data_IF_059474857604
#
_entry.id   IF_059474857604
#
_cell.length_a   1.000
_cell.length_b   1.000
_cell.length_c   1.000
_cell.angle_alpha   90.00
_cell.angle_beta   90.00
_cell.angle_gamma   90.00
#
_symmetry.space_group_name_H-M   'P 1'
#
loop_
_entity.id
_entity.type
_entity.pdbx_description
1 polymer ?
#
# COMPACT_ATOMS: atom_id res chain seq x y z
N UNK A 1 30.83 0.84 17.67
CA UNK A 1 29.64 2.09 17.31
C UNK A 1 28.17 1.37 17.02
N UNK A 2 27.64 0.47 18.00
CA UNK A 2 25.72 0.24 17.37
C UNK A 2 24.85 1.72 17.56
N UNK A 3 24.88 2.47 16.21
CA UNK A 3 24.10 3.07 15.94
C UNK A 3 22.30 3.02 16.17
N UNK A 4 22.14 3.49 16.89
CA UNK A 4 20.51 3.22 17.36
C UNK A 4 19.59 2.89 15.94
N UNK A 5 18.55 2.34 16.74
CA UNK A 5 17.32 1.91 16.06
C UNK A 5 17.19 0.63 15.00
N UNK A 6 16.86 -0.60 15.13
CA UNK A 6 16.35 -1.70 14.72
C UNK A 6 15.06 -1.54 14.05
N UNK A 7 14.43 -0.33 14.16
CA UNK A 7 13.34 -0.33 13.41
C UNK A 7 12.95 0.20 12.07
N UNK A 8 14.21 0.22 11.76
CA UNK A 8 14.38 0.82 9.75
C UNK A 8 14.21 -0.68 8.89
N UNK A 9 13.76 -1.42 9.53
CA UNK A 9 13.43 -2.56 8.36
C UNK A 9 12.27 -2.68 7.47
N UNK A 10 10.79 -1.74 7.90
CA UNK A 10 9.95 -1.14 6.81
C UNK A 10 10.41 0.32 6.11
N UNK A 11 10.17 0.80 5.40
CA UNK A 11 10.62 1.73 4.92
C UNK A 11 9.61 2.82 4.95
N UNK A 12 9.39 3.77 5.17
CA UNK A 12 8.34 4.49 5.41
C UNK A 12 6.47 4.39 4.41
N UNK A 13 7.19 3.96 2.97
CA UNK A 13 6.21 3.34 2.05
C UNK A 13 5.39 2.40 2.46
N UNK A 14 6.13 1.02 2.99
CA UNK A 14 6.00 -0.02 3.65
C UNK A 14 5.02 0.67 4.58
N UNK A 15 5.37 1.37 5.50
CA UNK A 15 4.43 1.59 6.71
C UNK A 15 2.90 2.02 5.99
N UNK A 16 3.04 3.36 4.98
CA UNK A 16 1.68 3.79 4.48
C UNK A 16 0.93 2.43 4.12
N UNK A 17 1.84 1.54 3.12
CA UNK A 17 0.78 0.41 2.68
C UNK A 17 0.05 -0.39 3.48
N UNK A 18 0.92 -0.60 4.54
CA UNK A 18 0.21 -1.80 6.12
C UNK A 18 -0.88 -1.09 6.64
N UNK A 19 -0.89 0.62 6.58
CA UNK A 19 -1.84 1.42 7.46
C UNK A 19 -3.35 1.25 6.43
N UNK A 20 -3.18 0.84 5.14
CA UNK A 20 -4.24 1.66 4.19
C UNK A 20 -4.88 0.01 4.11
N UNK A 21 -4.37 -0.92 4.80
CA UNK A 21 -4.92 -2.47 4.88
C UNK A 21 -4.91 -3.30 3.58
N UNK A 22 -4.21 -2.80 2.16
CA UNK A 22 -3.87 -2.99 1.10
C UNK A 22 -2.45 -3.95 0.37
N UNK A 23 -2.25 -4.42 1.98
CA UNK A 23 -0.88 -4.92 1.99
C UNK A 23 -0.76 -6.24 0.56
N UNK A 24 -2.22 -6.62 0.59
CA UNK A 24 -2.00 -7.80 -0.29
C UNK A 24 -1.68 -8.26 -1.93
N UNK A 25 -2.71 -6.51 -1.94
CA UNK A 25 -2.80 -6.28 -3.53
C UNK A 25 -1.36 -5.51 -3.84
N UNK A 26 -0.45 -4.79 -3.19
CA UNK A 26 0.69 -4.27 -3.18
C UNK A 26 1.72 -5.26 -3.26
N UNK A 27 1.81 -6.78 -2.38
CA UNK A 27 2.70 -7.61 -2.48
C UNK A 27 2.24 -8.66 -3.72
N UNK A 28 0.76 -8.60 -4.33
CA UNK A 28 0.80 -9.22 -5.67
C UNK A 28 1.48 -8.18 -6.75
N UNK A 29 1.56 -7.11 -6.61
CA UNK A 29 2.30 -6.41 -7.84
C UNK A 29 3.41 -6.52 -7.80
N UNK A 30 3.76 -6.27 -6.46
CA UNK A 30 5.79 -6.40 -6.38
C UNK A 30 6.02 -7.89 -7.10
N UNK A 31 5.05 -9.15 -6.66
CA UNK A 31 5.42 -10.16 -7.21
C UNK A 31 5.60 -10.38 -8.33
N UNK A 32 4.47 -9.94 -9.38
CA UNK A 32 4.09 -9.48 -10.83
C UNK A 32 5.74 -8.61 -11.36
N UNK A 33 5.86 -7.64 -10.85
CA UNK A 33 6.63 -6.79 -11.06
C UNK A 33 8.36 -7.77 -10.83
N UNK A 34 8.30 -8.17 -10.06
CA UNK A 34 9.78 -8.94 -9.77
C UNK A 34 9.68 -10.54 -10.90
N UNK A 35 8.91 -10.68 -11.15
CA UNK A 35 8.52 -11.88 -12.81
C UNK A 35 9.09 -10.92 -13.85
N UNK A 36 8.41 -9.80 -14.46
CA UNK A 36 8.27 -9.32 -15.70
C UNK A 36 9.25 -8.19 -16.01
N UNK A 37 9.49 -7.51 -15.18
CA UNK A 37 10.13 -6.61 -14.75
C UNK A 37 9.75 -5.30 -15.32
N UNK A 38 8.40 -5.92 -15.86
CA UNK A 38 7.32 -4.33 -16.24
C UNK A 38 6.24 -4.52 -15.86
N UNK A 39 5.45 -3.43 -15.21
CA UNK A 39 4.67 -2.77 -14.74
C UNK A 39 4.10 -2.69 -15.84
N UNK A 40 3.79 -3.06 -17.14
CA UNK A 40 2.58 -2.48 -18.15
C UNK A 40 2.30 -3.72 -18.56
N UNK A 41 2.72 -5.23 -18.26
CA UNK A 41 2.33 -6.68 -18.37
C UNK A 41 1.52 -6.58 -16.85
N UNK A 42 1.81 -6.15 -16.30
CA UNK A 42 1.23 -6.25 -14.91
C UNK A 42 -0.72 -5.45 -14.33
N UNK A 43 -0.59 -5.00 -15.19
CA UNK A 43 -2.22 -4.45 -15.20
C UNK A 43 -3.61 -4.25 -14.41
N UNK A 44 -3.36 -6.17 -14.26
CA UNK A 44 -4.64 -6.68 -13.61
C UNK A 44 -4.17 -6.22 -12.10
N UNK A 45 -3.26 -6.72 -11.75
CA UNK A 45 -2.68 -6.37 -10.34
C UNK A 45 -2.53 -4.73 -9.90
N UNK A 46 -2.00 -3.88 -10.97
CA UNK A 46 -2.00 -2.20 -10.86
C UNK A 46 -3.47 -2.23 -10.05
N UNK A 47 -4.88 -2.33 -11.41
CA UNK A 47 -6.11 -2.18 -10.66
C UNK A 47 -6.62 -3.18 -9.95
N UNK A 48 -6.09 -4.07 -9.49
CA UNK A 48 -6.45 -4.18 -8.12
C UNK A 48 -6.14 -3.63 -6.57
N UNK A 49 -4.58 -2.96 -6.61
CA UNK A 49 -4.18 -2.23 -5.72
C UNK A 49 -4.97 -1.39 -5.80
N UNK A 50 -5.52 -0.23 -7.10
CA UNK A 50 -5.87 1.07 -7.24
C UNK A 50 -7.39 1.10 -6.49
N UNK A 51 -8.00 -0.10 -6.99
CA UNK A 51 -8.90 -0.55 -6.10
C UNK A 51 -9.33 -0.36 -4.79
N UNK A 52 -8.30 -0.99 -4.19
CA UNK A 52 -8.33 -1.50 -2.97
C UNK A 52 -7.78 0.21 -1.83
N UNK A 53 -7.42 0.89 -2.77
CA UNK A 53 -6.25 2.15 -2.33
C UNK A 53 -7.87 3.25 -2.50
N UNK A 54 -8.61 3.30 -3.65
CA UNK A 54 -9.62 4.12 -3.41
C UNK A 54 -10.43 3.88 -2.65
N UNK A 55 -10.73 2.75 -1.85
CA UNK A 55 -11.83 2.43 -0.71
C UNK A 55 -11.17 3.18 0.58
N UNK A 56 -10.05 2.93 0.48
CA UNK A 56 -9.05 2.90 2.01
C UNK A 56 -9.66 4.75 1.75
N UNK A 57 -9.38 5.57 0.78
CA UNK A 57 -9.58 6.95 0.58
C UNK A 57 -11.00 7.34 0.79
N UNK A 58 -12.05 6.69 0.31
CA UNK A 58 -13.26 6.86 0.70
C UNK A 58 -13.92 6.78 2.35
N UNK A 59 -13.21 5.48 2.50
CA UNK A 59 -13.23 5.37 4.70
C UNK A 59 -12.57 6.29 5.22
N UNK A 60 -11.44 6.76 4.85
CA UNK A 60 -10.86 7.74 5.63
C UNK A 60 -11.40 9.06 5.36
N UNK A 61 -12.32 9.88 4.38
CA UNK A 61 -13.03 10.62 4.16
C UNK A 61 -14.35 10.55 4.82
N UNK A 62 -14.73 9.50 5.45
CA UNK A 62 -16.04 8.82 5.73
C UNK A 62 -16.11 9.00 7.29
N UNK A 63 -14.59 8.99 7.66
CA UNK A 63 -14.16 9.16 8.83
C UNK A 63 -14.13 10.27 9.43
N UNK A 64 -13.69 10.92 8.93
CA UNK A 64 -13.57 12.77 8.68
C UNK A 64 -14.71 13.31 8.86
N UNK A 65 -15.85 12.81 8.35
CA UNK A 65 -17.19 13.62 8.01
C UNK A 65 -18.20 13.52 9.04
N UNK A 66 -17.53 11.87 9.73
CA UNK A 66 -18.33 11.39 11.06
C UNK A 66 -17.92 12.02 12.49
N UNK A 67 -16.64 12.75 12.44
CA UNK A 67 -16.12 13.41 13.22
C UNK A 67 -16.27 15.06 13.62
N UNK A 68 -17.25 15.51 12.75
CA UNK A 68 -17.73 16.48 12.81
C UNK A 68 -19.44 16.78 12.97
N UNK A 69 -20.38 15.50 13.53
CA UNK A 69 -21.34 15.49 13.62
C UNK A 69 -21.25 15.34 15.50
#
# INVERSE_FOLDING_TARGET
MLSKDDSRDYDEWDIRIQKTGCAVENENLQMCFDKTKDWRACQKQVQEFKNCWRRHEKDDTNIHTKRAS
#
